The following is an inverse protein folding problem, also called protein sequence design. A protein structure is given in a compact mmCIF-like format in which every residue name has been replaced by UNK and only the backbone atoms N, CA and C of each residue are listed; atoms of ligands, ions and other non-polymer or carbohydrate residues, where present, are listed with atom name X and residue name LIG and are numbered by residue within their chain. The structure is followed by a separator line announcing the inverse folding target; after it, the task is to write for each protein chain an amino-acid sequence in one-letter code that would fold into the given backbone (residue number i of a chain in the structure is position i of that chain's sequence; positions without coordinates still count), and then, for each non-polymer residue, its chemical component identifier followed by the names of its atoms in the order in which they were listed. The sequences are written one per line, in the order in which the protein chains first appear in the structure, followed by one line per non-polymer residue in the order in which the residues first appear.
data_IF_355108877359
#
_entry.id   IF_355108877359
#
_cell.length_a   1.000
_cell.length_b   1.000
_cell.length_c   1.000
_cell.angle_alpha   90.00
_cell.angle_beta   90.00
_cell.angle_gamma   90.00
#
_symmetry.space_group_name_H-M   'P 1'
#
loop_
_entity.id
_entity.type
_entity.pdbx_description
1 polymer ?
#
# COMPACT_ATOMS: atom_id res chain seq x y z
N UNK A 1 19.03 -15.03 2.86
CA UNK A 1 20.33 -14.71 2.17
C UNK A 1 21.49 -16.10 2.75
N UNK A 2 21.98 -15.59 4.16
CA UNK A 2 22.62 -16.60 5.03
C UNK A 2 21.88 -18.06 5.36
N UNK A 3 20.61 -17.92 5.58
CA UNK A 3 19.87 -18.68 5.79
C UNK A 3 19.64 -19.82 4.60
N UNK A 4 19.65 -19.20 3.58
CA UNK A 4 19.94 -19.96 2.07
C UNK A 4 20.68 -20.74 1.61
N UNK A 5 22.22 -19.51 1.85
CA UNK A 5 23.38 -20.40 1.29
C UNK A 5 23.97 -21.60 2.31
N UNK A 6 23.61 -22.05 3.45
CA UNK A 6 23.52 -22.81 4.06
C UNK A 6 22.21 -23.91 3.78
N UNK A 7 21.29 -23.60 3.22
CA UNK A 7 20.69 -24.95 2.81
C UNK A 7 21.00 -25.33 1.56
N UNK A 8 21.47 -24.40 0.69
CA UNK A 8 22.37 -24.75 -0.76
C UNK A 8 23.66 -25.07 -0.08
N UNK A 9 24.10 -25.71 1.45
CA UNK A 9 25.52 -26.18 1.42
C UNK A 9 26.28 -25.30 0.97
N UNK A 10 26.61 -23.98 0.60
CA UNK A 10 27.47 -22.84 -0.32
C UNK A 10 27.95 -22.55 1.42
N UNK A 11 27.43 -22.90 2.80
CA UNK A 11 28.23 -22.35 3.89
C UNK A 11 27.67 -23.91 5.17
N UNK A 12 28.46 -24.04 6.15
CA UNK A 12 27.98 -25.31 6.95
C UNK A 12 27.28 -24.68 8.12
N UNK A 13 27.18 -23.56 8.56
CA UNK A 13 26.59 -22.86 9.41
C UNK A 13 26.21 -21.36 9.43
N UNK A 14 25.14 -21.02 10.08
CA UNK A 14 24.93 -19.59 9.53
C UNK A 14 25.42 -18.27 10.66
N UNK A 15 26.38 -17.34 10.46
CA UNK A 15 27.12 -16.97 11.81
C UNK A 15 26.00 -15.88 12.77
N UNK A 16 25.12 -15.80 11.73
CA UNK A 16 23.71 -14.84 12.90
C UNK A 16 23.35 -15.49 13.68
N UNK A 17 23.21 -16.80 13.94
CA UNK A 17 22.27 -17.69 14.78
C UNK A 17 23.48 -17.79 15.93
N UNK A 18 24.51 -17.50 16.05
CA UNK A 18 26.06 -17.63 17.20
C UNK A 18 25.50 -16.34 17.70
N UNK A 19 25.03 -15.19 17.21
CA UNK A 19 24.98 -13.88 17.94
C UNK A 19 24.16 -13.75 18.99
N UNK A 20 24.80 -13.63 20.17
CA UNK A 20 23.66 -13.17 21.48
C UNK A 20 22.47 -12.36 21.08
N UNK A 21 21.53 -12.99 21.94
CA UNK A 21 20.13 -11.80 21.64
C UNK A 21 19.96 -10.47 22.25
N UNK A 22 21.26 -9.94 22.97
CA UNK A 22 21.40 -8.84 23.47
C UNK A 22 22.08 -7.97 21.92
N UNK A 23 23.26 -8.54 21.46
CA UNK A 23 23.20 -7.79 20.04
C UNK A 23 22.53 -7.45 18.70
N UNK A 24 20.89 -8.24 19.03
CA UNK A 24 20.07 -8.34 17.51
C UNK A 24 19.22 -6.83 18.08
N UNK A 25 19.02 -6.26 16.91
CA UNK A 25 18.01 -5.33 16.91
C UNK A 25 17.03 -5.12 17.54
N UNK A 26 17.04 -4.21 18.51
CA UNK A 26 15.16 -4.58 18.84
C UNK A 26 14.28 -4.33 18.06
N UNK A 27 13.31 -4.09 17.71
CA UNK A 27 12.35 -3.26 16.92
C UNK A 27 11.83 -2.55 18.40
N UNK A 28 11.91 -1.34 18.03
CA UNK A 28 11.54 -0.03 18.82
C UNK A 28 10.01 0.26 18.18
N UNK A 29 9.06 -0.28 19.16
CA UNK A 29 7.43 0.62 19.19
C UNK A 29 7.58 1.42 19.47
N UNK A 30 8.05 2.07 18.03
CA UNK A 30 7.15 3.59 18.07
C UNK A 30 5.68 3.30 18.08
N UNK A 31 5.10 4.15 19.26
CA UNK A 31 3.85 4.56 18.66
C UNK A 31 3.38 5.02 17.55
N UNK A 32 2.09 4.18 16.64
CA UNK A 32 1.38 4.87 15.35
C UNK A 32 0.22 5.53 15.98
N UNK A 33 -0.16 6.76 15.46
CA UNK A 33 -1.43 7.19 15.39
C UNK A 33 -2.05 7.38 14.54
N UNK A 34 -3.22 6.86 14.46
CA UNK A 34 -3.78 6.91 12.99
C UNK A 34 -4.81 8.23 12.92
N UNK A 35 -4.86 8.52 11.89
CA UNK A 35 -5.77 9.75 11.16
C UNK A 35 -6.86 9.27 11.80
N UNK A 36 -7.09 10.71 12.31
CA UNK A 36 -9.31 10.93 12.57
C UNK A 36 -10.00 11.48 11.70
N UNK A 37 -11.32 10.59 11.33
CA UNK A 37 -12.17 11.44 10.39
C UNK A 37 -11.96 13.23 10.54
N UNK A 38 -12.08 13.54 11.48
CA UNK A 38 -11.81 15.15 11.51
C UNK A 38 -10.60 15.81 10.94
N UNK A 39 -9.87 15.04 11.15
CA UNK A 39 -7.80 15.47 10.81
C UNK A 39 -8.00 14.71 8.88
N UNK A 40 -8.91 13.80 8.96
CA UNK A 40 -8.83 13.69 7.41
C UNK A 40 -9.76 14.90 6.76
N UNK A 41 -10.81 15.26 7.27
CA UNK A 41 -11.48 16.20 6.25
C UNK A 41 -10.79 17.84 6.46
N UNK A 42 -9.94 17.89 7.45
CA UNK A 42 -9.34 19.37 7.62
C UNK A 42 -8.31 18.55 6.25
N UNK A 43 -7.82 17.66 6.20
CA UNK A 43 -6.59 17.21 4.92
C UNK A 43 -7.27 17.68 3.85
N UNK A 44 -8.53 17.33 3.93
CA UNK A 44 -9.43 17.31 2.41
C UNK A 44 -9.48 19.09 1.42
N UNK A 45 -9.93 19.42 3.06
CA UNK A 45 -9.79 20.86 2.93
C UNK A 45 -8.86 21.91 2.39
N UNK A 46 -7.75 21.34 3.29
CA UNK A 46 -6.01 22.15 3.18
C UNK A 46 -5.92 22.44 1.51
N UNK A 47 -5.79 23.15 1.21
CA UNK A 47 -4.42 23.70 -0.49
C UNK A 47 -3.40 22.50 0.00
N UNK A 48 -3.13 22.18 -1.20
CA UNK A 48 -1.98 21.35 -1.37
C UNK A 48 -1.80 21.43 -2.84
N UNK A 49 -0.28 21.56 -2.67
CA UNK A 49 0.29 22.26 -3.70
C UNK A 49 0.19 20.86 -5.24
N UNK A 50 0.54 19.89 -4.84
CA UNK A 50 -0.26 18.79 -6.10
C UNK A 50 -0.96 18.15 -5.56
N UNK A 51 -2.40 18.24 -6.14
CA UNK A 51 -3.92 17.92 -6.55
C UNK A 51 -3.72 16.11 -6.62
N UNK A 52 -3.39 15.62 -7.26
CA UNK A 52 -2.85 14.47 -7.53
C UNK A 52 -2.18 13.61 -6.17
N UNK A 53 -1.36 14.22 -5.52
CA UNK A 53 -0.83 13.91 -4.49
C UNK A 53 -1.77 13.40 -3.05
N UNK A 54 -2.92 14.80 -3.15
CA UNK A 54 -3.53 14.26 -2.00
C UNK A 54 -4.52 13.49 -2.32
N UNK A 55 -5.29 13.60 -3.72
CA UNK A 55 -6.56 12.36 -4.29
C UNK A 55 -5.98 11.25 -4.01
N UNK A 56 -4.56 10.62 -4.69
CA UNK A 56 -4.25 9.28 -4.17
C UNK A 56 -3.97 9.12 -2.59
N UNK A 57 -3.24 10.24 -1.57
CA UNK A 57 -3.24 9.87 -0.54
C UNK A 57 -4.80 9.68 0.56
N UNK A 58 -5.75 10.40 -0.19
CA UNK A 58 -7.30 10.58 0.16
C UNK A 58 -7.91 8.93 0.06
N UNK A 59 -7.24 8.49 -1.52
CA UNK A 59 -7.78 6.97 -2.06
C UNK A 59 -7.33 6.06 -0.91
N UNK A 60 -5.83 6.07 -1.04
CA UNK A 60 -5.62 4.98 -0.29
C UNK A 60 -5.97 5.07 1.60
N UNK A 61 -6.69 6.41 2.36
CA UNK A 61 -7.65 6.28 3.91
C UNK A 61 -8.69 5.33 3.16
N UNK A 62 -9.05 5.47 2.22
CA UNK A 62 -10.93 4.72 2.07
C UNK A 62 -10.55 3.54 1.67
N UNK A 63 -9.97 2.97 1.07
CA UNK A 63 -9.34 1.57 0.64
C UNK A 63 -8.67 0.49 1.58
N UNK A 64 -7.86 1.52 2.59
CA UNK A 64 -6.81 0.60 3.57
C UNK A 64 -5.67 -0.07 2.84
N UNK A 65 -5.04 0.22 1.54
CA UNK A 65 -4.27 -0.56 1.02
C UNK A 65 -3.13 0.43 0.65
N UNK A 66 -2.03 -0.67 0.80
CA UNK A 66 -0.28 -0.37 1.07
C UNK A 66 -0.45 0.41 -0.87
N UNK A 67 0.67 1.96 -0.14
CA UNK A 67 1.59 2.42 -1.04
C UNK A 67 1.55 1.77 -2.24
N UNK A 68 2.65 0.68 -1.99
CA UNK A 68 3.19 -0.21 -3.16
C UNK A 68 2.08 -0.79 -4.08
N UNK A 69 0.88 -1.54 -3.16
CA UNK A 69 -0.33 -2.32 -4.12
C UNK A 69 -1.45 -1.20 -4.47
N UNK A 70 -1.35 -0.21 -3.92
CA UNK A 70 -1.91 1.44 -5.02
C UNK A 70 -1.41 1.60 -5.75
N UNK A 71 0.04 2.19 -5.51
CA UNK A 71 1.22 2.43 -7.16
C UNK A 71 0.72 0.99 -7.97
N UNK A 72 0.73 0.04 -8.23
CA UNK A 72 0.79 -0.95 -8.90
C UNK A 72 -1.12 -1.52 -9.26
N UNK A 73 -1.94 -0.65 -8.86
CA UNK A 73 -3.27 -1.09 -9.06
C UNK A 73 -3.85 -0.50 -10.34
N UNK A 74 -4.12 -2.05 -11.46
CA UNK A 74 -4.87 -1.83 -12.64
C UNK A 74 -6.36 -1.60 -12.59
N UNK A 75 -6.51 -1.28 -13.93
CA UNK A 75 -8.24 -1.22 -14.38
C UNK A 75 -8.16 -2.58 -14.09
N UNK A 76 -8.22 -3.53 -14.72
CA UNK A 76 -8.25 -4.92 -14.84
C UNK A 76 -8.51 -5.78 -13.28
N UNK A 77 -7.47 -4.82 -12.43
CA UNK A 77 -7.46 -5.93 -10.59
C UNK A 77 -8.85 -5.10 -10.00
N UNK A 78 -10.00 -4.18 -10.78
CA UNK A 78 -11.83 -3.68 -9.97
C UNK A 78 -12.24 -4.48 -11.25
N UNK A 79 -13.12 -4.96 -10.61
CA UNK A 79 -14.34 -5.65 -10.86
C UNK A 79 -15.91 -4.68 -10.38
N UNK A 80 -16.88 -4.68 -11.36
CA UNK A 80 -17.91 -4.63 -10.41
C UNK A 80 -18.95 -5.71 -10.22
N UNK A 81 -19.85 -5.91 -9.14
CA UNK A 81 -20.83 -6.61 -8.92
C UNK A 81 -21.76 -5.91 -8.74
N UNK A 82 -23.41 -6.44 -9.10
CA UNK A 82 -24.28 -5.73 -8.82
C UNK A 82 -24.14 -3.77 -8.27
N UNK A 83 -23.18 -3.50 -9.32
CA UNK A 83 -23.38 -1.53 -8.61
C UNK A 83 -22.68 -1.22 -7.85
N UNK A 84 -21.67 -2.61 -7.20
CA UNK A 84 -20.57 -1.90 -6.34
C UNK A 84 -19.20 -2.33 -7.05
N UNK A 85 -18.62 -1.69 -7.04
CA UNK A 85 -17.06 -1.99 -7.46
C UNK A 85 -16.06 -2.40 -6.17
N UNK A 86 -15.20 -3.75 -6.79
CA UNK A 86 -14.75 -4.33 -5.70
C UNK A 86 -13.08 -4.03 -6.24
N UNK A 87 -11.79 -4.01 -5.51
CA UNK A 87 -10.79 -4.07 -5.69
C UNK A 87 -10.38 -5.63 -5.77
N UNK A 88 -9.95 -6.44 -6.80
CA UNK A 88 -9.38 -7.63 -6.39
C UNK A 88 -8.17 -7.89 -6.80
N UNK A 89 -6.95 -7.52 -5.59
CA UNK A 89 -5.62 -7.91 -5.74
C UNK A 89 -4.67 -9.07 -5.00
N UNK A 90 -3.71 -9.27 -5.59
CA UNK A 90 -2.74 -10.27 -4.48
C UNK A 90 -1.99 -9.07 -4.16
N UNK A 91 -1.26 -8.84 -2.70
CA UNK A 91 -0.65 -8.18 -1.52
C UNK A 91 0.73 -8.88 -2.40
N UNK A 92 1.50 -7.64 -2.47
CA UNK A 92 2.84 -8.01 -2.75
C UNK A 92 3.94 -8.92 -1.54
N UNK A 93 3.83 -8.36 -0.53
CA UNK A 93 4.56 -8.72 0.57
C UNK A 93 3.81 -10.30 1.11
N UNK A 94 2.22 -10.20 1.64
CA UNK A 94 1.67 -11.54 2.05
C UNK A 94 1.05 -12.49 1.26
N UNK A 95 1.15 -11.86 -0.59
CA UNK A 95 0.84 -12.76 -1.19
C UNK A 95 -0.56 -13.34 -1.00
N UNK A 96 -1.36 -12.55 -0.24
CA UNK A 96 -3.07 -12.84 0.29
C UNK A 96 -3.77 -12.32 -0.74
N UNK A 97 -5.02 -12.80 -1.50
CA UNK A 97 -5.61 -11.79 -1.95
C UNK A 97 -6.61 -11.58 -1.37
N UNK A 98 -7.06 -9.99 -1.32
CA UNK A 98 -7.66 -9.14 -1.02
C UNK A 98 -9.05 -8.43 -1.77
N UNK A 99 -10.27 -8.75 -1.05
CA UNK A 99 -11.10 -8.10 -1.95
C UNK A 99 -12.23 -7.24 -0.91
N UNK A 100 -11.84 -5.74 -1.82
CA UNK A 100 -12.32 -4.61 -1.03
C UNK A 100 -13.47 -4.15 -1.80
N UNK A 101 -14.43 -3.59 -1.29
CA UNK A 101 -15.74 -2.84 -1.77
C UNK A 101 -14.89 -1.05 -1.95
N UNK A 102 -15.28 -1.13 -2.73
CA UNK A 102 -15.09 0.86 -3.22
C UNK A 102 -16.33 1.14 -2.93
N UNK A 103 -15.88 2.58 -2.21
CA UNK A 103 -16.96 3.49 -1.80
C UNK A 103 -17.28 4.13 -3.20
N UNK A 104 -18.07 5.10 -2.86
CA UNK A 104 -18.58 6.38 -4.05
C UNK A 104 -17.76 7.34 -4.04
N UNK A 105 -16.96 8.12 -2.68
CA UNK A 105 -16.17 8.67 -3.30
C UNK A 105 -14.59 8.11 -3.82
N UNK A 106 -14.17 6.94 -3.23
CA UNK A 106 -13.15 6.33 -3.92
C UNK A 106 -12.91 6.00 -5.51
N UNK A 107 -14.29 5.68 -5.67
CA UNK A 107 -14.29 5.75 -7.45
C UNK A 107 -14.37 6.77 -8.37
N UNK A 108 -14.93 8.32 -7.56
CA UNK A 108 -14.97 9.23 -8.05
C UNK A 108 -13.30 9.91 -8.27
N UNK A 109 -12.45 9.67 -7.26
CA UNK A 109 -11.03 9.97 -7.83
C UNK A 109 -10.26 8.77 -8.34
N UNK A 110 -10.81 7.77 -8.43
CA UNK A 110 -10.55 6.76 -9.47
C UNK A 110 -10.37 6.93 -11.09
N UNK A 111 -11.98 7.62 -11.01
CA UNK A 111 -12.31 8.30 -12.45
C UNK A 111 -11.36 9.23 -13.25
N UNK A 112 -11.60 10.04 -11.86
CA UNK A 112 -10.41 11.07 -12.45
C UNK A 112 -9.19 11.13 -13.01
N UNK A 113 -8.28 9.83 -12.08
CA UNK A 113 -6.97 9.53 -12.79
C UNK A 113 -6.90 8.84 -13.80
N UNK A 114 -7.88 7.88 -14.03
CA UNK A 114 -7.88 6.98 -14.94
C UNK A 114 -8.40 7.28 -16.45
N UNK A 115 -8.37 8.32 -17.37
CA UNK A 115 -8.67 8.81 -18.11
C UNK A 115 -7.50 8.78 -19.63
N UNK A 116 -6.10 8.08 -18.87
CA UNK A 116 -5.12 8.28 -19.93
C UNK A 116 -4.16 6.71 -19.53
N UNK A 117 -5.16 5.83 -19.14
CA UNK A 117 -4.60 4.25 -19.83
C UNK A 117 -3.93 3.45 -18.89
N UNK A 118 -3.08 4.16 -18.08
CA UNK A 118 -2.11 4.26 -17.29
C UNK A 118 -2.49 3.83 -15.95
N UNK A 119 -1.34 3.32 -14.91
CA UNK A 119 -1.69 3.01 -13.51
C UNK A 119 -1.94 4.46 -12.98
N UNK A 120 -3.05 4.72 -11.93
CA UNK A 120 -3.73 5.92 -11.67
C UNK A 120 -3.27 7.14 -10.62
N UNK A 121 -1.71 6.69 -10.03
CA UNK A 121 -0.85 7.24 -9.68
C UNK A 121 0.78 7.11 -9.92
N UNK A 122 0.79 6.86 -11.17
CA UNK A 122 2.22 6.34 -11.56
C UNK A 122 3.00 7.91 -11.99
N UNK A 123 2.53 8.82 -12.02
CA UNK A 123 3.10 10.18 -12.49
C UNK A 123 3.84 10.33 -11.23
N UNK A 124 5.27 11.08 -12.25
CA UNK A 124 6.20 11.14 -11.03
C UNK A 124 6.03 13.27 -10.30
N UNK A 125 6.06 12.43 -9.70
CA UNK A 125 5.46 14.04 -9.07
C UNK A 125 6.91 15.16 -9.46
N UNK A 126 6.49 16.16 -9.89
CA UNK A 126 7.57 16.93 -10.03
C UNK A 126 7.78 18.39 -9.69
#
# INVERSE_FOLDING_TARGET
MLQEAVKMGYMEMNPMGQVPSTYHIRPIRNERYALTEEELAILQASRCHTPELKDAFMFCCLIGLRKSDTLSLRPADIQEYDGTYYIHKVMKKTQTLLHIPLSKEALKILKQEYEDGDSPFSRPIT
#
